data_IF_243390125799
#
_entry.id   IF_243390125799
#
_cell.length_a   1.000
_cell.length_b   1.000
_cell.length_c   1.000
_cell.angle_alpha   90.00
_cell.angle_beta   90.00
_cell.angle_gamma   90.00
#
_symmetry.space_group_name_H-M   'P 1'
#
loop_
_entity.id
_entity.type
_entity.pdbx_description
1 polymer ?
#
# COMPACT_ATOMS: atom_id res chain seq x y z
N UNK A 1 38.31 -0.30 -45.24
CA UNK A 1 36.97 0.52 -44.98
C UNK A 1 36.62 -0.09 -44.21
N UNK A 2 36.28 0.66 -43.05
CA UNK A 2 35.03 0.16 -41.90
C UNK A 2 33.92 0.03 -41.64
N UNK A 3 33.02 -0.67 -41.91
CA UNK A 3 31.60 -0.72 -42.54
C UNK A 3 31.25 0.12 -41.64
N UNK A 4 30.75 1.15 -41.69
CA UNK A 4 30.23 2.41 -40.90
C UNK A 4 28.59 2.29 -40.56
N UNK A 5 28.12 1.41 -41.62
CA UNK A 5 26.55 0.92 -41.34
C UNK A 5 26.15 -0.46 -40.97
N UNK A 6 27.37 -1.13 -40.79
CA UNK A 6 27.30 -2.20 -39.45
C UNK A 6 27.42 -1.75 -37.93
N UNK A 7 28.54 -1.19 -37.79
CA UNK A 7 28.40 -0.40 -36.81
C UNK A 7 26.83 0.35 -36.21
N UNK A 8 26.24 1.62 -37.13
CA UNK A 8 25.01 2.07 -37.06
C UNK A 8 23.89 1.00 -36.85
N UNK A 9 23.83 0.29 -37.84
CA UNK A 9 23.18 -0.84 -37.33
C UNK A 9 22.77 -1.89 -36.00
N UNK A 10 24.56 -2.09 -35.40
CA UNK A 10 24.20 -2.18 -34.39
C UNK A 10 24.36 -1.23 -33.35
N UNK A 11 24.91 -0.12 -33.24
CA UNK A 11 24.22 1.08 -31.66
C UNK A 11 23.01 1.15 -32.02
N UNK A 12 21.80 1.31 -33.64
CA UNK A 12 20.36 1.30 -33.20
C UNK A 12 19.76 -0.14 -32.49
N UNK A 13 20.14 -1.45 -32.68
CA UNK A 13 19.66 -2.44 -31.95
C UNK A 13 19.99 -1.97 -30.18
N UNK A 14 21.60 -1.62 -30.11
CA UNK A 14 21.09 -1.57 -28.39
C UNK A 14 20.47 -0.17 -28.07
N UNK A 15 20.26 0.72 -28.74
CA UNK A 15 19.37 1.81 -28.76
C UNK A 15 17.58 1.24 -28.68
N UNK A 16 17.64 0.40 -28.96
CA UNK A 16 16.51 -0.21 -28.91
C UNK A 16 15.99 -1.19 -27.90
N UNK A 17 17.25 -1.97 -27.51
CA UNK A 17 16.96 -2.19 -26.62
C UNK A 17 16.92 -1.61 -24.81
N UNK A 18 17.51 -0.02 -24.93
CA UNK A 18 17.63 0.42 -23.68
C UNK A 18 15.99 0.44 -23.15
N UNK A 19 14.95 0.69 -23.65
CA UNK A 19 13.70 0.61 -22.77
C UNK A 19 13.49 -0.31 -22.69
N UNK A 20 13.63 -1.60 -23.18
CA UNK A 20 13.10 -2.85 -22.28
C UNK A 20 14.13 -3.11 -21.16
N UNK A 21 15.47 -2.90 -20.93
CA UNK A 21 16.19 -2.89 -20.15
C UNK A 21 14.99 -2.10 -18.88
N UNK A 22 14.91 -1.30 -19.26
CA UNK A 22 14.33 0.13 -18.16
C UNK A 22 13.09 -0.47 -17.21
N UNK A 23 12.36 -1.37 -18.69
CA UNK A 23 10.78 -1.99 -17.75
C UNK A 23 11.06 -2.80 -17.15
N UNK A 24 12.61 -3.94 -17.60
CA UNK A 24 12.94 -5.26 -16.96
C UNK A 24 12.89 -4.57 -15.50
N UNK A 25 13.60 -3.56 -15.28
CA UNK A 25 14.45 -2.91 -14.26
C UNK A 25 13.28 -2.55 -13.35
N UNK A 26 12.19 -1.87 -13.77
CA UNK A 26 10.94 -1.86 -12.91
C UNK A 26 10.44 -2.58 -12.28
N UNK A 27 9.86 -3.92 -13.53
CA UNK A 27 9.42 -4.99 -12.88
C UNK A 27 9.92 -5.69 -12.27
N UNK A 28 11.34 -5.81 -11.98
CA UNK A 28 12.20 -6.66 -11.25
C UNK A 28 11.70 -5.77 -9.76
N UNK A 29 12.27 -4.83 -9.82
CA UNK A 29 12.33 -3.69 -8.41
C UNK A 29 10.64 -3.97 -7.78
N UNK A 30 9.28 -3.88 -8.84
CA UNK A 30 8.08 -4.43 -8.46
C UNK A 30 7.68 -5.35 -7.19
N UNK A 31 8.41 -6.50 -8.31
CA UNK A 31 8.80 -8.18 -7.41
C UNK A 31 9.48 -8.15 -6.44
N UNK A 32 11.00 -7.35 -6.63
CA UNK A 32 11.37 -7.29 -4.90
C UNK A 32 10.87 -6.80 -4.17
N UNK A 33 9.85 -5.47 -4.12
CA UNK A 33 9.29 -5.17 -3.05
C UNK A 33 8.16 -5.64 -2.72
N UNK A 34 7.62 -6.33 -3.84
CA UNK A 34 6.50 -7.88 -3.16
C UNK A 34 6.54 -9.02 -2.57
N UNK A 35 8.24 -9.43 -2.76
CA UNK A 35 8.95 -10.12 -2.25
C UNK A 35 8.98 -10.01 -0.58
N UNK A 36 9.91 -8.75 -0.54
CA UNK A 36 9.63 -8.56 0.71
C UNK A 36 8.98 -8.35 1.68
N UNK A 37 7.57 -7.80 1.49
CA UNK A 37 6.47 -8.01 1.64
C UNK A 37 5.93 -9.14 2.80
N UNK A 38 6.16 -9.75 1.44
CA UNK A 38 5.34 -11.40 2.00
C UNK A 38 6.13 -12.39 2.82
N UNK A 39 7.88 -11.50 2.82
CA UNK A 39 8.69 -12.43 3.54
C UNK A 39 8.43 -12.06 4.93
N UNK A 40 8.36 -10.37 5.14
CA UNK A 40 7.92 -9.78 6.50
C UNK A 40 6.47 -10.19 7.05
N UNK A 41 5.87 -10.86 6.37
CA UNK A 41 4.75 -11.25 7.30
C UNK A 41 4.51 -12.62 6.94
N UNK A 42 5.13 -13.35 6.79
CA UNK A 42 5.66 -14.67 7.09
C UNK A 42 6.59 -14.66 8.41
N UNK A 43 7.79 -13.71 8.23
CA UNK A 43 8.27 -13.38 9.87
C UNK A 43 7.07 -12.99 11.07
N UNK A 44 6.02 -12.23 10.60
CA UNK A 44 4.81 -11.92 11.24
C UNK A 44 4.78 -12.96 11.69
N UNK A 45 3.97 -13.84 11.36
CA UNK A 45 3.29 -15.10 11.06
C UNK A 45 4.38 -16.35 12.29
N UNK A 46 5.37 -16.48 11.59
CA UNK A 46 6.12 -17.31 12.59
C UNK A 46 6.70 -16.55 13.93
N UNK A 47 6.85 -15.17 14.23
CA UNK A 47 7.17 -15.07 15.26
C UNK A 47 6.33 -14.61 16.07
N UNK A 48 5.14 -14.09 15.84
CA UNK A 48 3.40 -13.50 16.44
C UNK A 48 2.46 -14.57 17.08
N UNK A 49 2.88 -16.11 16.74
CA UNK A 49 2.30 -16.75 16.98
C UNK A 49 0.81 -16.99 17.90
N UNK A 50 -0.04 -16.79 17.40
CA UNK A 50 -1.30 -16.09 17.75
C UNK A 50 -2.17 -14.63 17.39
N UNK A 51 -1.01 -14.08 17.03
CA UNK A 51 -1.96 -12.74 17.03
C UNK A 51 -1.98 -11.98 15.16
N UNK A 52 -2.04 -12.53 14.33
CA UNK A 52 -2.18 -12.54 13.33
C UNK A 52 -3.55 -13.02 12.78
N UNK A 53 -4.84 -12.34 12.63
CA UNK A 53 -6.23 -12.46 11.93
C UNK A 53 -6.40 -12.33 10.57
N UNK A 54 -7.54 -12.95 10.39
CA UNK A 54 -7.95 -12.74 8.86
C UNK A 54 -7.66 -11.34 7.92
N UNK A 55 -8.32 -10.47 8.91
CA UNK A 55 -8.03 -8.84 8.14
C UNK A 55 -6.56 -8.90 8.04
N UNK A 56 -5.54 -8.96 9.08
CA UNK A 56 -4.07 -8.31 8.46
C UNK A 56 -3.41 -9.26 7.54
N UNK A 57 -4.03 -10.59 7.29
CA UNK A 57 -3.25 -10.66 6.04
C UNK A 57 -4.32 -10.09 4.79
N UNK A 58 -5.61 -9.93 4.78
CA UNK A 58 -6.20 -9.40 4.01
C UNK A 58 -5.93 -7.73 3.78
N UNK A 59 -5.77 -7.01 4.43
CA UNK A 59 -4.80 -5.95 4.57
C UNK A 59 -3.21 -5.82 3.48
N UNK A 60 -2.72 -7.00 3.96
CA UNK A 60 -1.14 -7.40 3.34
C UNK A 60 -1.67 -7.78 1.95
N UNK A 61 -2.56 -8.26 1.48
CA UNK A 61 -3.01 -8.65 0.02
C UNK A 61 -3.15 -7.54 -0.45
N UNK A 62 -3.58 -6.00 0.04
CA UNK A 62 -4.12 -5.03 -0.34
C UNK A 62 -2.72 -4.23 -0.70
N UNK A 63 -1.94 -4.36 0.49
CA UNK A 63 -0.24 -3.44 0.47
C UNK A 63 0.32 -4.46 -1.19
N UNK A 64 0.13 -5.75 -1.42
CA UNK A 64 0.97 -6.63 -2.19
C UNK A 64 0.18 -6.25 -3.70
N UNK A 65 -0.94 -5.68 -4.12
CA UNK A 65 -1.76 -5.29 -5.13
C UNK A 65 -1.60 -3.96 -5.58
N UNK A 66 -1.53 -3.03 -4.54
CA UNK A 66 -1.17 -1.37 -4.60
C UNK A 66 0.26 -1.11 -5.24
N UNK A 67 0.16 0.41 -5.36
CA UNK A 67 1.58 0.34 -5.93
C UNK A 67 2.86 0.84 -4.59
N UNK A 68 3.59 0.42 -4.50
CA UNK A 68 4.39 0.50 -2.85
C UNK A 68 4.79 1.75 -2.60
N UNK A 69 4.76 2.76 -3.72
CA UNK A 69 5.02 3.90 -3.35
C UNK A 69 3.70 4.45 -2.83
N UNK A 70 2.28 4.33 -2.82
CA UNK A 70 1.72 4.72 -2.48
C UNK A 70 1.06 4.20 -0.36
N UNK A 71 2.23 3.39 -0.04
CA UNK A 71 2.19 3.02 1.25
C UNK A 71 1.98 3.39 2.34
N UNK A 72 3.12 4.51 2.17
CA UNK A 72 2.63 5.86 3.21
C UNK A 72 1.36 6.90 3.60
N UNK A 73 0.45 6.64 2.21
CA UNK A 73 -0.74 7.14 2.23
C UNK A 73 -1.88 7.36 3.44
N UNK A 74 -1.58 6.25 3.34
CA UNK A 74 -2.70 5.50 5.12
C UNK A 74 -2.63 6.35 6.02
N UNK A 75 -1.33 5.88 6.39
CA UNK A 75 -0.86 6.86 7.89
C UNK A 75 -1.14 7.88 7.77
N UNK A 76 -0.57 8.78 6.31
CA UNK A 76 -0.73 10.12 6.19
C UNK A 76 -1.88 10.42 6.25
N UNK A 77 -3.31 9.76 5.50
CA UNK A 77 -4.78 9.93 5.80
C UNK A 77 -4.92 9.82 6.84
N UNK A 78 -4.19 9.29 7.72
CA UNK A 78 -4.63 8.79 9.22
C UNK A 78 -4.94 10.06 9.97
N UNK A 79 -2.93 10.76 9.80
CA UNK A 79 -2.86 11.89 9.89
C UNK A 79 -3.27 12.83 10.11
N UNK A 80 -4.16 13.37 8.37
CA UNK A 80 -4.38 14.55 8.17
C UNK A 80 -6.11 14.52 8.65
N UNK A 81 -6.60 13.77 8.76
CA UNK A 81 -7.95 13.23 9.53
C UNK A 81 -8.00 13.89 10.89
N UNK A 82 -6.72 13.47 11.53
CA UNK A 82 -6.68 13.63 13.19
C UNK A 82 -6.17 15.05 13.18
N UNK A 83 -5.85 15.94 12.38
CA UNK A 83 -5.24 17.25 12.37
C UNK A 83 -6.79 17.77 11.98
N UNK A 84 -7.48 17.70 10.78
CA UNK A 84 -8.71 18.14 10.81
C UNK A 84 -9.82 17.65 12.01
N UNK A 85 -9.87 17.14 12.95
CA UNK A 85 -10.68 16.64 14.24
C UNK A 85 -10.40 17.24 15.18
N UNK A 86 -8.86 17.68 15.20
CA UNK A 86 -8.44 18.91 16.37
C UNK A 86 -8.49 20.16 15.76
N UNK A 87 -8.83 20.52 14.73
CA UNK A 87 -8.82 22.30 14.54
C UNK A 87 -10.58 22.41 14.62
N UNK A 88 -11.06 20.96 14.17
CA UNK A 88 -12.61 21.17 14.20
C UNK A 88 -13.63 20.89 14.60
N UNK A 89 -12.92 19.70 15.13
CA UNK A 89 -14.10 18.54 16.05
C UNK A 89 -14.61 17.83 15.19
N UNK A 90 -14.57 18.03 13.84
CA UNK A 90 -15.49 16.83 12.89
C UNK A 90 -14.31 15.74 12.55
N UNK A 91 -15.01 14.36 12.16
CA UNK A 91 -14.15 13.04 12.38
C UNK A 91 -15.45 12.72 11.18
N UNK A 92 -14.53 11.77 10.04
CA UNK A 92 -15.36 10.75 9.29
C UNK A 92 -15.95 9.61 9.62
N UNK A 93 -16.86 9.51 9.43
CA UNK A 93 -17.88 8.01 9.99
C UNK A 93 -16.90 6.93 9.87
N UNK A 94 -17.35 5.32 9.88
CA UNK A 94 -16.43 4.15 9.60
C UNK A 94 -16.63 4.29 8.41
N UNK A 95 -17.59 4.22 7.51
CA UNK A 95 -18.08 4.08 6.19
C UNK A 95 -17.64 5.28 5.17
N UNK A 96 -17.58 6.41 6.08
CA UNK A 96 -17.36 7.66 5.03
C UNK A 96 -15.28 7.84 4.66
N UNK A 97 -14.62 6.84 5.95
CA UNK A 97 -12.80 7.02 6.29
C UNK A 97 -12.60 5.57 5.31
N UNK A 98 -13.39 4.17 5.40
CA UNK A 98 -13.22 3.36 4.32
C UNK A 98 -13.30 3.43 2.68
N UNK A 99 -14.57 4.34 2.40
CA UNK A 99 -14.41 5.08 0.99
C UNK A 99 -13.55 6.16 0.80
N UNK A 100 -13.17 6.68 1.63
CA UNK A 100 -11.37 7.66 1.48
C UNK A 100 -10.34 6.54 1.32
N UNK A 101 -10.52 5.46 1.77
CA UNK A 101 -9.51 4.24 1.61
C UNK A 101 -9.31 3.71 0.24
N UNK A 102 -10.46 3.49 -0.26
CA UNK A 102 -10.82 3.20 -1.72
C UNK A 102 -10.68 3.82 -2.24
N UNK A 103 -11.08 5.34 -2.30
CA UNK A 103 -10.35 6.22 -3.15
C UNK A 103 -8.99 6.15 -3.24
N UNK A 104 -7.96 6.59 -1.91
CA UNK A 104 -6.48 6.58 -1.99
C UNK A 104 -5.67 5.63 -2.71
N UNK A 105 -5.83 4.37 -2.45
CA UNK A 105 -5.52 3.61 -3.46
C UNK A 105 -5.83 3.32 -4.82
N UNK A 106 -7.22 3.91 -5.27
CA UNK A 106 -8.11 3.51 -6.32
C UNK A 106 -8.26 1.97 -6.94
N UNK A 107 -8.83 1.30 -5.50
CA UNK A 107 -9.21 -0.14 -5.34
C UNK A 107 -10.23 -0.62 -6.30
N UNK A 108 -10.14 -1.33 -7.43
CA UNK A 108 -11.13 -2.03 -8.09
C UNK A 108 -11.81 -2.94 -7.27
N UNK A 109 -12.80 -3.35 -7.87
CA UNK A 109 -14.53 -4.60 -7.50
C UNK A 109 -13.59 -5.88 -6.81
N UNK A 110 -12.48 -6.41 -7.46
CA UNK A 110 -11.60 -7.32 -7.19
C UNK A 110 -11.55 -7.02 -5.65
N UNK A 111 -10.34 -5.77 -5.64
CA UNK A 111 -9.51 -5.16 -4.73
C UNK A 111 -10.68 -5.44 -3.39
N UNK A 112 -12.20 -4.69 -3.80
CA UNK A 112 -12.73 -4.13 -2.67
C UNK A 112 -13.65 -5.45 -2.00
N UNK A 113 -13.40 -6.68 -2.52
CA UNK A 113 -13.95 -7.66 -2.36
C UNK A 113 -13.34 -8.38 -1.09
N UNK A 114 -11.72 -8.16 -0.86
CA UNK A 114 -10.73 -8.51 -0.04
C UNK A 114 -10.82 -7.37 1.09
N UNK A 115 -10.55 -6.36 0.79
CA UNK A 115 -10.79 -4.86 1.19
C UNK A 115 -11.95 -4.70 1.62
N UNK A 116 -12.53 -5.40 2.62
CA UNK A 116 -13.94 -5.41 3.39
C UNK A 116 -14.07 -3.59 4.65
N UNK A 117 -14.92 -3.75 5.20
CA UNK A 117 -15.31 -2.15 6.15
C UNK A 117 -14.56 -3.27 7.28
N UNK A 118 -14.51 -3.98 7.73
CA UNK A 118 -13.63 -5.02 8.55
C UNK A 118 -12.37 -4.73 8.81
N UNK A 119 -11.06 -4.73 7.72
CA UNK A 119 -9.84 -4.73 7.35
C UNK A 119 -10.22 -3.47 7.71
N UNK A 120 -10.64 -2.06 7.61
CA UNK A 120 -10.32 -1.11 7.38
C UNK A 120 -10.84 -0.80 9.01
N UNK A 121 -11.73 -0.98 9.97
CA UNK A 121 -11.46 -1.37 11.85
C UNK A 121 -10.37 -1.97 12.34
N UNK A 122 -9.61 -3.04 11.69
CA UNK A 122 -8.33 -3.57 12.09
C UNK A 122 -7.55 -3.03 11.86
N UNK A 123 -7.09 -2.66 10.89
CA UNK A 123 -6.40 -1.17 10.29
C UNK A 123 -5.98 -0.06 11.81
N UNK A 124 -7.60 0.78 11.76
CA UNK A 124 -7.54 1.90 12.55
C UNK A 124 -7.19 1.30 14.15
N UNK A 125 -7.48 0.00 14.38
CA UNK A 125 -7.56 -0.55 15.48
C UNK A 125 -5.75 -0.62 16.27
N UNK A 126 -5.41 -1.33 14.82
CA UNK A 126 -3.49 -1.04 14.82
C UNK A 126 -2.98 0.35 15.09
N UNK A 127 -3.39 1.24 14.13
CA UNK A 127 -2.87 2.46 14.65
C UNK A 127 -3.13 3.64 15.97
N UNK A 128 -4.50 3.07 16.30
CA UNK A 128 -4.66 3.45 17.58
C UNK A 128 -3.73 2.67 18.84
N UNK A 129 -3.48 1.41 18.84
CA UNK A 129 -2.35 0.76 19.65
C UNK A 129 -0.72 1.40 19.36
N UNK A 130 -0.53 1.86 18.51
CA UNK A 130 1.10 2.82 17.70
C UNK A 130 1.49 3.08 18.99
N UNK A 131 2.42 3.00 19.43
CA UNK A 131 2.93 3.19 21.03
C UNK A 131 3.91 4.72 20.84
N UNK A 132 4.29 4.89 19.24
CA UNK A 132 4.56 6.01 18.98
C UNK A 132 3.94 7.28 18.74
N UNK A 133 2.46 6.53 18.04
CA UNK A 133 1.25 7.99 17.69
C UNK A 133 0.15 7.50 17.97
N UNK A 134 -0.37 8.06 19.14
CA UNK A 134 -1.60 7.96 19.76
C UNK A 134 -2.54 8.84 18.49
N UNK A 135 -3.26 8.00 17.72
CA UNK A 135 -4.56 8.85 17.13
C UNK A 135 -5.96 8.66 17.61
N UNK A 136 -6.49 9.89 18.42
CA UNK A 136 -7.64 9.58 19.14
C UNK A 136 -8.76 10.11 18.15
N UNK A 137 -8.43 10.21 16.69
CA UNK A 137 -9.25 10.35 15.99
C UNK A 137 -10.07 8.84 15.30
N UNK A 138 -8.55 7.67 15.37
CA UNK A 138 -9.08 6.03 15.19
C UNK A 138 -10.08 5.61 16.16
N UNK A 139 -10.23 5.87 17.41
CA UNK A 139 -11.40 5.37 18.69
C UNK A 139 -12.63 5.99 17.67
N UNK A 140 -12.64 7.28 18.07
CA UNK A 140 -13.79 8.14 17.40
C UNK A 140 -14.77 7.61 16.09
N UNK A 141 -13.62 7.08 14.75
CA UNK A 141 -14.41 6.85 13.74
C UNK A 141 -14.96 4.94 14.26
N UNK A 142 -14.17 4.30 14.67
CA UNK A 142 -13.94 2.95 15.41
C UNK A 142 -15.46 3.02 16.06
N UNK A 143 -16.04 4.23 16.63
CA UNK A 143 -16.98 4.56 17.66
C UNK A 143 -18.45 4.87 16.74
N UNK A 144 -18.29 5.30 15.55
CA UNK A 144 -18.94 5.45 14.51
C UNK A 144 -19.91 4.79 13.60
N UNK A 145 -21.63 4.52 14.00
CA UNK A 145 -22.46 3.40 13.06
C UNK A 145 -22.54 4.77 11.78
#
# INVERSE_FOLDING_TARGET
MFNVSELEARVQKIEDSLPQIDRLDQEVYSLTQKLEKATNLLIDIIEEKNRLGVHDLEYVFLKLNIDGTKYHELPLLISKTEREFRKTGKFPTIQEFHQKVIELFSLTEDDQKIFTLEVTKNVLEKFMNDEDNTFPVCKMILSSH
#
